data_IF_004169537456
#
_entry.id   IF_004169537456
#
_cell.length_a   1.000
_cell.length_b   1.000
_cell.length_c   1.000
_cell.angle_alpha   90.00
_cell.angle_beta   90.00
_cell.angle_gamma   90.00
#
_symmetry.space_group_name_H-M   'P 1'
#
loop_
_entity.id
_entity.type
_entity.pdbx_description
1 polymer ?
#
# COMPACT_ATOMS: atom_id res chain seq x y z
N UNK A 1 -10.61 15.08 10.47
CA UNK A 1 -9.97 15.59 10.50
C UNK A 1 -9.47 15.65 11.89
N UNK A 2 -9.85 15.18 13.20
CA UNK A 2 -9.57 15.56 14.65
C UNK A 2 -9.01 14.57 15.05
N UNK A 3 -9.96 12.63 14.84
CA UNK A 3 -9.11 11.53 15.44
C UNK A 3 -8.30 11.45 14.68
N UNK A 4 -8.08 11.51 13.35
CA UNK A 4 -6.26 11.31 12.96
C UNK A 4 -5.24 11.94 13.92
N UNK A 5 -5.31 13.50 13.98
CA UNK A 5 -4.33 13.99 14.55
C UNK A 5 -4.00 13.34 15.94
N UNK A 6 -5.31 12.61 16.95
CA UNK A 6 -5.20 12.58 18.37
C UNK A 6 -4.45 10.41 17.78
N UNK A 7 -4.55 10.28 17.10
CA UNK A 7 -3.95 8.72 16.54
C UNK A 7 -2.53 8.56 16.35
N UNK A 8 -2.29 10.00 15.93
CA UNK A 8 -0.87 10.20 15.32
C UNK A 8 -0.06 10.69 16.68
N UNK A 9 -0.53 12.05 17.26
CA UNK A 9 -0.05 11.85 18.71
C UNK A 9 -0.04 10.84 19.92
N UNK A 10 -1.31 9.73 20.06
CA UNK A 10 -0.68 9.08 20.80
C UNK A 10 0.77 7.90 20.41
N UNK A 11 0.62 7.51 19.02
CA UNK A 11 1.44 6.91 18.37
C UNK A 11 2.89 7.56 18.61
N UNK A 12 3.18 8.66 18.19
CA UNK A 12 4.45 9.70 18.48
C UNK A 12 5.06 8.97 20.30
N UNK A 13 4.15 9.14 21.36
CA UNK A 13 4.48 9.44 22.55
C UNK A 13 4.72 8.09 22.71
N UNK A 14 4.68 6.84 22.61
CA UNK A 14 4.47 5.68 22.39
C UNK A 14 5.86 4.59 21.97
N UNK A 15 6.48 5.66 20.89
CA UNK A 15 7.95 4.82 20.07
C UNK A 15 8.68 5.62 19.61
N UNK A 16 9.86 5.79 20.12
CA UNK A 16 10.92 6.35 19.82
C UNK A 16 11.29 6.84 18.38
N UNK A 17 11.84 7.86 17.81
CA UNK A 17 12.42 8.17 16.82
C UNK A 17 12.52 7.18 15.27
N UNK A 18 12.83 6.10 15.77
CA UNK A 18 13.45 5.12 14.26
C UNK A 18 11.86 4.78 13.85
N UNK A 19 11.27 4.48 14.69
CA UNK A 19 9.64 4.54 13.85
C UNK A 19 8.66 5.01 13.52
N UNK A 20 9.11 6.20 13.60
CA UNK A 20 7.93 7.35 13.23
C UNK A 20 8.79 7.65 11.74
N UNK A 21 9.53 7.14 11.35
CA UNK A 21 9.69 7.60 9.64
C UNK A 21 8.83 6.04 8.84
N UNK A 22 9.25 4.90 9.74
CA UNK A 22 8.10 3.98 8.95
C UNK A 22 7.14 3.96 8.62
N UNK A 23 6.18 4.11 10.06
CA UNK A 23 4.79 4.76 10.35
C UNK A 23 4.26 5.89 9.15
N UNK A 24 5.50 6.84 9.18
CA UNK A 24 4.95 7.98 8.28
C UNK A 24 5.31 7.64 7.28
N UNK A 25 5.91 6.60 6.15
CA UNK A 25 5.81 6.38 5.37
C UNK A 25 4.67 5.69 5.17
N UNK A 26 4.22 4.38 5.90
CA UNK A 26 3.24 3.72 5.58
C UNK A 26 1.93 4.70 5.40
N UNK A 27 1.77 5.68 6.48
CA UNK A 27 0.48 6.73 6.31
C UNK A 27 0.56 7.56 5.36
N UNK A 28 2.18 7.90 4.61
CA UNK A 28 2.03 8.64 3.42
C UNK A 28 1.44 8.18 2.35
N UNK A 29 1.41 6.70 2.19
CA UNK A 29 1.25 6.06 1.36
C UNK A 29 -0.26 5.90 1.64
N UNK A 30 -0.86 5.50 2.83
CA UNK A 30 -2.28 5.38 2.58
C UNK A 30 -2.54 6.74 2.55
N UNK A 31 -2.21 8.04 2.66
CA UNK A 31 -2.53 9.31 2.17
C UNK A 31 -2.95 9.12 0.43
N UNK A 32 -1.78 8.62 0.06
CA UNK A 32 -2.18 8.35 -1.31
C UNK A 32 -2.82 8.08 -2.23
N UNK A 33 -3.01 6.74 -1.41
CA UNK A 33 -4.05 5.52 -2.13
C UNK A 33 -5.63 6.31 -1.41
N UNK A 34 -5.92 7.29 -0.36
CA UNK A 34 -7.33 7.83 -0.15
C UNK A 34 -7.04 9.03 -1.24
N UNK A 35 -6.19 9.34 -1.70
CA UNK A 35 -6.48 10.73 -2.79
C UNK A 35 -6.51 10.12 -3.77
N UNK A 36 -5.90 9.48 -4.22
CA UNK A 36 -6.65 8.59 -5.84
C UNK A 36 -7.77 8.30 -6.03
N UNK A 37 -8.66 7.67 -4.54
CA UNK A 37 -9.83 7.67 -4.02
C UNK A 37 -11.09 8.26 -4.38
N UNK A 38 -10.41 9.54 -4.03
CA UNK A 38 -11.27 11.07 -4.20
C UNK A 38 -11.52 11.66 -5.83
N UNK A 39 -10.97 11.18 -6.59
CA UNK A 39 -11.36 11.27 -8.01
C UNK A 39 -12.75 10.41 -8.38
N UNK A 40 -13.95 10.51 -8.47
CA UNK A 40 -14.84 10.20 -9.21
C UNK A 40 -15.27 11.02 -10.12
N UNK A 41 -15.12 10.75 -11.32
CA UNK A 41 -16.00 11.14 -12.78
C UNK A 41 -17.38 10.49 -12.69
N UNK A 42 -17.64 10.61 -12.25
CA UNK A 42 -19.45 10.35 -12.11
C UNK A 42 -20.25 11.90 -12.73
N UNK A 43 -20.14 11.54 -14.14
CA UNK A 43 -20.61 12.30 -14.99
C UNK A 43 -19.54 12.87 -16.34
N UNK A 44 -19.36 12.42 -17.01
CA UNK A 44 -20.53 12.84 -18.49
C UNK A 44 -19.90 11.91 -19.71
N UNK A 45 -21.56 11.33 -20.40
CA UNK A 45 -21.63 11.88 -21.76
C UNK A 45 -22.94 10.98 -22.28
N UNK A 46 -24.05 11.83 -22.49
CA UNK A 46 -24.74 10.71 -23.10
C UNK A 46 -24.40 10.23 -24.77
N UNK A 47 -24.50 9.16 -25.04
CA UNK A 47 -24.26 8.99 -26.48
C UNK A 47 -25.21 10.24 -27.37
N UNK A 48 -23.82 10.25 -28.14
CA UNK A 48 -24.75 11.40 -29.15
C UNK A 48 -25.50 11.23 -30.10
N UNK A 49 -27.16 11.19 -30.32
CA UNK A 49 -27.69 10.44 -31.35
C UNK A 49 -27.71 10.91 -32.50
N UNK A 50 -27.65 10.34 -33.68
CA UNK A 50 -26.92 9.85 -35.07
C UNK A 50 -28.08 11.26 -35.39
N UNK A 51 -27.44 12.15 -36.02
CA UNK A 51 -28.19 13.40 -36.42
C UNK A 51 -28.08 12.91 -38.05
N UNK A 52 -29.61 12.52 -38.30
CA UNK A 52 -29.77 11.97 -39.76
C UNK A 52 -30.51 13.72 -40.10
N UNK A 53 -29.72 13.77 -41.36
CA UNK A 53 -29.77 15.23 -42.03
C UNK A 53 -31.14 14.81 -42.88
N UNK A 54 -31.95 15.69 -42.97
CA UNK A 54 -33.06 16.42 -43.38
C UNK A 54 -32.76 16.31 -45.27
N UNK A 55 -33.44 15.42 -45.40
CA UNK A 55 -33.63 15.60 -47.27
C UNK A 55 -33.51 17.16 -47.84
N UNK A 56 -32.56 17.72 -48.49
CA UNK A 56 -33.08 18.78 -48.79
C UNK A 56 -34.19 18.94 -49.64
N UNK A 57 -35.00 19.17 -49.95
CA UNK A 57 -36.27 19.62 -51.01
C UNK A 57 -35.43 20.36 -51.72
N UNK A 58 -35.44 20.69 -53.07
CA UNK A 58 -35.11 21.63 -53.77
C UNK A 58 -36.22 22.64 -54.03
N UNK A 59 -36.44 23.70 -52.74
CA UNK A 59 -37.40 24.73 -53.20
C UNK A 59 -36.79 25.67 -53.79
N UNK A 60 -38.20 26.17 -54.96
CA UNK A 60 -38.06 27.11 -55.95
C UNK A 60 -37.05 28.08 -54.93
N UNK A 61 -36.92 29.07 -56.03
CA UNK A 61 -35.77 30.50 -55.55
C UNK A 61 -37.02 31.48 -55.57
N UNK A 62 -37.49 31.60 -54.60
CA UNK A 62 -38.26 32.80 -54.08
C UNK A 62 -37.70 33.96 -53.35
N UNK A 63 -37.99 35.24 -54.06
CA UNK A 63 -37.55 36.43 -53.37
C UNK A 63 -37.44 36.71 -52.37
N UNK A 64 -36.48 36.16 -51.38
CA UNK A 64 -36.30 36.46 -50.31
C UNK A 64 -35.24 37.80 -50.40
N UNK A 65 -35.55 39.20 -49.00
CA UNK A 65 -34.53 39.89 -49.06
C UNK A 65 -33.44 39.40 -48.81
N UNK A 66 -32.50 39.95 -49.33
CA UNK A 66 -30.59 39.42 -49.14
C UNK A 66 -30.38 38.33 -50.21
N UNK A 67 -31.13 38.23 -51.64
CA UNK A 67 -31.07 37.18 -52.48
C UNK A 67 -31.05 38.39 -54.12
N UNK A 68 -31.04 39.85 -54.17
CA UNK A 68 -30.92 41.03 -54.75
C UNK A 68 -29.84 41.99 -54.81
N UNK A 69 -29.22 41.94 -55.60
CA UNK A 69 -28.13 42.97 -55.99
C UNK A 69 -28.95 44.19 -55.73
N UNK A 70 -27.97 44.92 -54.62
CA UNK A 70 -27.82 46.22 -54.28
C UNK A 70 -27.86 47.28 -55.64
N UNK A 71 -27.09 46.97 -56.33
CA UNK A 71 -26.20 47.92 -57.61
C UNK A 71 -27.60 47.89 -58.57
N UNK A 72 -27.76 46.60 -58.82
CA UNK A 72 -28.17 46.13 -60.01
C UNK A 72 -29.75 45.32 -60.19
N UNK A 73 -30.26 45.70 -59.54
CA UNK A 73 -31.43 44.95 -58.58
C UNK A 73 -31.82 43.80 -59.51
N UNK A 74 -30.60 43.00 -59.54
CA UNK A 74 -30.99 41.80 -60.49
C UNK A 74 -30.30 40.47 -58.85
N UNK A 75 -31.26 39.01 -59.51
CA UNK A 75 -30.86 38.38 -57.94
C UNK A 75 -29.19 37.88 -58.69
N UNK A 76 -29.13 36.98 -57.36
CA UNK A 76 -27.60 36.83 -56.76
C UNK A 76 -27.28 35.62 -56.81
N UNK A 77 -27.30 35.46 -58.43
CA UNK A 77 -27.40 33.94 -58.64
C UNK A 77 -25.67 33.29 -58.95
N UNK A 78 -24.45 34.34 -59.22
CA UNK A 78 -23.24 34.01 -59.16
C UNK A 78 -22.35 34.38 -57.54
N UNK A 79 -21.43 33.11 -57.62
CA UNK A 79 -20.53 33.17 -56.33
C UNK A 79 -19.06 33.66 -56.94
N UNK A 80 -18.44 34.63 -56.51
CA UNK A 80 -16.94 35.24 -57.00
C UNK A 80 -16.22 34.37 -55.65
N UNK A 81 -15.35 33.14 -56.17
CA UNK A 81 -14.51 32.73 -55.19
C UNK A 81 -13.53 33.54 -55.03
N UNK A 82 -13.24 34.84 -55.64
CA UNK A 82 -11.88 35.29 -55.15
C UNK A 82 -12.20 36.28 -53.91
N UNK A 83 -13.96 36.88 -54.00
CA UNK A 83 -14.10 37.73 -53.05
C UNK A 83 -14.81 37.18 -52.15
N UNK A 84 -15.03 35.91 -52.09
CA UNK A 84 -16.12 35.06 -51.10
C UNK A 84 -17.79 35.96 -51.07
N UNK A 85 -18.00 36.04 -52.34
CA UNK A 85 -19.19 36.90 -52.11
C UNK A 85 -20.25 36.28 -53.14
N UNK A 86 -21.84 36.80 -52.70
CA UNK A 86 -22.68 36.59 -54.02
C UNK A 86 -22.93 38.04 -54.79
N UNK A 87 -22.81 37.76 -56.06
CA UNK A 87 -22.76 38.66 -56.97
C UNK A 87 -24.30 38.36 -58.08
N UNK A 88 -24.15 39.54 -58.92
CA UNK A 88 -25.55 39.37 -60.19
C UNK A 88 -24.37 39.06 -61.25
N UNK A 89 -25.17 38.86 -62.34
CA UNK A 89 -24.68 38.38 -63.98
C UNK A 89 -24.12 40.17 -64.60
N UNK A 90 -24.61 41.20 -64.27
CA UNK A 90 -23.80 42.54 -64.35
C UNK A 90 -22.71 42.46 -63.79
N UNK A 91 -22.75 42.60 -62.17
CA UNK A 91 -21.90 43.03 -61.57
C UNK A 91 -19.90 41.68 -61.92
N UNK A 92 -20.89 40.66 -62.62
CA UNK A 92 -19.94 39.35 -63.07
C UNK A 92 -19.23 39.91 -64.26
N UNK A 93 -20.17 40.46 -65.20
CA UNK A 93 -19.45 41.36 -66.52
C UNK A 93 -18.17 42.56 -66.20
N UNK A 94 -18.94 43.40 -65.22
CA UNK A 94 -18.13 44.87 -65.01
C UNK A 94 -16.88 44.58 -63.79
N UNK A 95 -17.62 44.52 -62.40
CA UNK A 95 -16.29 44.62 -61.11
C UNK A 95 -15.93 43.12 -60.98
N UNK A 96 -16.27 42.47 -61.18
CA UNK A 96 -15.70 40.48 -61.29
C UNK A 96 -14.66 40.19 -62.23
N UNK A 97 -14.90 41.01 -63.52
CA UNK A 97 -14.36 40.34 -64.97
C UNK A 97 -13.81 39.53 -65.26
N UNK A 98 -12.25 39.20 -64.30
CA UNK A 98 -11.07 38.81 -63.94
C UNK A 98 -11.23 38.14 -62.56
N UNK A 99 -12.28 37.77 -62.70
CA UNK A 99 -12.36 37.01 -60.76
C UNK A 99 -12.63 35.14 -61.14
N UNK A 100 -12.61 34.74 -60.33
CA UNK A 100 -12.91 33.35 -60.58
C UNK A 100 -14.50 33.21 -60.25
N UNK A 101 -15.60 33.32 -60.81
CA UNK A 101 -16.74 33.15 -60.34
C UNK A 101 -17.37 31.86 -61.22
N UNK A 102 -18.50 31.31 -60.42
CA UNK A 102 -19.20 30.37 -60.49
C UNK A 102 -20.52 30.10 -59.92
N UNK A 103 -21.57 29.71 -60.64
CA UNK A 103 -22.80 29.69 -60.11
C UNK A 103 -22.89 29.47 -58.89
N UNK A 104 -24.09 29.65 -57.91
CA UNK A 104 -24.45 29.74 -56.87
C UNK A 104 -25.01 28.05 -56.61
N UNK A 105 -25.46 27.34 -57.40
CA UNK A 105 -25.84 26.32 -56.85
C UNK A 105 -24.48 25.66 -57.30
N UNK A 106 -23.70 25.39 -58.27
CA UNK A 106 -22.66 24.83 -58.50
C UNK A 106 -21.98 24.57 -57.28
N UNK A 107 -21.46 25.90 -56.70
CA UNK A 107 -20.40 25.88 -55.57
C UNK A 107 -21.06 25.46 -54.32
N UNK A 108 -22.57 25.82 -54.24
CA UNK A 108 -23.26 25.05 -52.79
C UNK A 108 -23.32 23.51 -52.90
N UNK A 109 -23.11 23.04 -54.18
CA UNK A 109 -22.75 21.75 -54.64
C UNK A 109 -21.39 20.96 -54.17
N UNK A 110 -20.70 21.76 -54.68
CA UNK A 110 -19.29 21.35 -54.25
C UNK A 110 -18.86 21.79 -52.49
N UNK A 111 -19.14 22.30 -51.92
CA UNK A 111 -19.26 23.16 -50.77
C UNK A 111 -20.12 21.85 -49.69
N UNK A 112 -21.32 20.90 -50.67
CA UNK A 112 -21.87 20.59 -49.83
C UNK A 112 -21.16 19.03 -50.03
N UNK A 113 -20.39 18.67 -50.81
CA UNK A 113 -19.07 17.34 -50.77
C UNK A 113 -18.56 17.61 -49.89
N UNK A 114 -17.73 19.03 -49.68
CA UNK A 114 -16.54 18.74 -48.68
C UNK A 114 -17.10 18.86 -47.23
N UNK A 115 -18.54 19.51 -46.99
CA UNK A 115 -19.41 19.05 -45.72
C UNK A 115 -19.52 17.96 -45.33
N UNK A 116 -19.94 16.77 -45.80
CA UNK A 116 -19.84 15.66 -45.78
C UNK A 116 -18.88 14.74 -45.84
N UNK A 117 -17.45 15.01 -46.67
CA UNK A 117 -16.51 14.36 -46.35
C UNK A 117 -15.40 14.79 -44.58
N UNK A 118 -16.36 16.28 -44.74
CA UNK A 118 -15.60 16.57 -43.06
C UNK A 118 -16.24 16.33 -41.89
N UNK A 119 -17.36 16.01 -42.56
CA UNK A 119 -18.75 15.35 -41.01
C UNK A 119 -18.42 13.97 -40.77
N UNK A 120 -18.01 13.06 -42.25
CA UNK A 120 -17.99 11.83 -42.16
C UNK A 120 -16.20 11.79 -41.28
N UNK A 121 -15.08 12.87 -41.37
CA UNK A 121 -14.11 12.66 -40.35
C UNK A 121 -14.37 12.77 -39.56
N UNK A 122 -15.67 13.48 -39.31
CA UNK A 122 -15.30 13.88 -37.57
C UNK A 122 -16.06 12.70 -36.86
N UNK A 123 -16.92 12.17 -37.39
CA UNK A 123 -18.10 10.99 -36.99
C UNK A 123 -16.48 10.15 -36.46
N UNK A 124 -15.96 9.66 -37.32
CA UNK A 124 -14.73 8.71 -37.34
C UNK A 124 -13.95 8.93 -36.34
N UNK A 125 -13.49 10.58 -35.95
CA UNK A 125 -12.62 10.62 -34.86
C UNK A 125 -13.36 10.36 -33.58
N UNK A 126 -14.70 10.73 -33.31
CA UNK A 126 -15.22 10.66 -32.32
C UNK A 126 -15.60 9.14 -32.14
N UNK A 127 -15.63 8.01 -32.65
CA UNK A 127 -15.73 6.55 -32.89
C UNK A 127 -14.51 6.20 -32.13
N UNK A 128 -13.52 6.92 -32.62
CA UNK A 128 -12.35 6.15 -32.16
C UNK A 128 -12.02 7.30 -30.80
N UNK A 129 -12.40 8.18 -30.28
CA UNK A 129 -12.69 8.61 -28.85
C UNK A 129 -13.21 8.10 -28.11
N UNK A 130 -14.20 7.80 -28.59
CA UNK A 130 -15.29 6.94 -27.64
C UNK A 130 -14.29 5.51 -27.28
N UNK A 131 -13.76 4.71 -28.57
CA UNK A 131 -13.31 3.78 -27.90
C UNK A 131 -11.55 3.95 -26.98
N UNK A 132 -11.03 4.96 -27.26
CA UNK A 132 -10.04 5.51 -26.21
C UNK A 132 -10.83 5.06 -24.93
N UNK A 133 -11.79 6.10 -24.86
CA UNK A 133 -12.28 5.93 -23.74
C UNK A 133 -12.84 5.01 -23.14
N UNK A 134 -13.20 3.60 -23.44
CA UNK A 134 -13.67 2.41 -22.98
C UNK A 134 -12.07 1.56 -22.48
N UNK A 135 -11.35 1.51 -23.70
CA UNK A 135 -10.00 0.81 -23.43
C UNK A 135 -9.28 2.00 -22.15
N UNK A 136 -9.49 3.37 -22.01
CA UNK A 136 -8.69 3.85 -20.46
C UNK A 136 -9.90 3.36 -19.21
N UNK A 137 -10.91 3.27 -19.40
CA UNK A 137 -11.92 2.73 -18.25
C UNK A 137 -11.29 1.35 -17.59
N UNK A 138 -11.79 0.50 -19.14
CA UNK A 138 -10.85 -0.48 -18.28
C UNK A 138 -9.53 -0.82 -17.82
N UNK A 139 -8.48 -0.15 -18.61
CA UNK A 139 -7.05 0.19 -17.79
C UNK A 139 -7.08 0.48 -16.62
N UNK A 140 -8.36 1.65 -16.23
CA UNK A 140 -8.13 2.34 -14.65
C UNK A 140 -8.46 1.33 -13.56
N UNK A 141 -9.56 0.49 -14.32
CA UNK A 141 -10.39 -0.54 -13.56
C UNK A 141 -9.57 -2.13 -13.31
N UNK A 142 -8.40 -1.79 -14.24
CA UNK A 142 -7.44 -2.88 -14.00
C UNK A 142 -6.63 -2.85 -13.03
N UNK A 143 -5.73 -1.65 -13.00
CA UNK A 143 -4.57 -0.64 -12.08
C UNK A 143 -5.23 -0.71 -10.28
N UNK A 144 -6.71 -0.46 -10.80
CA UNK A 144 -7.23 -0.33 -9.68
C UNK A 144 -7.98 -1.85 -8.55
N UNK A 145 -7.99 -2.75 -9.17
CA UNK A 145 -8.18 -3.86 -8.57
C UNK A 145 -6.85 -4.83 -8.60
N UNK A 146 -5.77 -4.48 -9.53
CA UNK A 146 -4.70 -4.89 -9.03
C UNK A 146 -3.80 -4.40 -7.61
N UNK A 147 -3.94 -2.84 -7.63
CA UNK A 147 -3.64 -2.73 -6.37
C UNK A 147 -4.21 -2.90 -5.15
N UNK A 148 -5.39 -3.21 -4.95
CA UNK A 148 -6.13 -3.72 -3.90
C UNK A 148 -5.50 -5.37 -3.54
N UNK A 149 -5.83 -5.92 -4.69
CA UNK A 149 -5.30 -7.51 -4.76
C UNK A 149 -3.72 -7.19 -3.73
N UNK A 150 -2.92 -6.21 -4.53
CA UNK A 150 -1.43 -6.15 -4.10
C UNK A 150 -1.39 -5.32 -2.54
N UNK A 151 -2.24 -4.63 -2.09
CA UNK A 151 -2.25 -4.75 -0.87
C UNK A 151 -2.92 -5.51 -0.11
N UNK A 152 -3.72 -6.32 0.00
CA UNK A 152 -4.21 -7.96 0.48
C UNK A 152 -3.41 -9.02 0.81
N UNK A 153 -2.55 -9.28 -0.32
CA UNK A 153 -1.59 -10.00 -0.69
C UNK A 153 0.04 -9.34 0.26
N UNK A 154 -0.04 -7.96 0.40
CA UNK A 154 0.97 -7.67 1.30
C UNK A 154 0.44 -7.41 2.65
N UNK A 155 -0.74 -7.70 3.23
CA UNK A 155 -1.41 -7.74 4.49
C UNK A 155 -1.36 -9.14 4.88
N UNK A 156 -1.29 -10.09 4.04
CA UNK A 156 -1.52 -11.35 4.79
C UNK A 156 0.00 -12.08 5.08
N UNK A 157 0.93 -11.82 3.62
CA UNK A 157 1.82 -11.47 4.23
C UNK A 157 2.81 -11.39 5.65
N UNK A 158 2.86 -9.99 5.78
CA UNK A 158 3.04 -9.57 7.02
C UNK A 158 1.86 -10.39 8.10
N UNK A 159 1.03 -10.49 8.02
CA UNK A 159 -0.04 -11.47 9.21
C UNK A 159 0.80 -12.69 9.44
N UNK A 160 1.24 -13.49 8.20
CA UNK A 160 1.85 -14.33 8.78
C UNK A 160 3.48 -14.26 9.33
N UNK A 161 3.81 -13.52 8.79
CA UNK A 161 5.14 -13.03 9.40
C UNK A 161 5.07 -12.66 11.29
N UNK A 162 3.90 -11.82 11.36
CA UNK A 162 3.65 -11.47 12.87
C UNK A 162 3.45 -12.68 13.73
N UNK A 163 2.17 -13.36 12.74
CA UNK A 163 1.93 -15.07 13.63
C UNK A 163 3.30 -15.37 14.33
N UNK A 164 4.16 -15.51 13.02
CA UNK A 164 5.36 -16.58 13.42
C UNK A 164 6.42 -16.36 14.42
N UNK A 165 6.62 -14.88 14.37
CA UNK A 165 7.26 -13.86 15.05
C UNK A 165 6.64 -14.24 16.53
N UNK A 166 5.31 -14.32 17.04
CA UNK A 166 4.81 -14.18 18.12
C UNK A 166 4.78 -16.16 18.59
N UNK A 167 4.80 -17.06 17.66
CA UNK A 167 5.02 -18.31 18.03
C UNK A 167 6.45 -18.31 18.54
N UNK A 168 7.61 -17.72 17.90
CA UNK A 168 8.85 -18.16 18.50
C UNK A 168 8.90 -17.26 19.74
N UNK A 169 8.10 -16.25 19.85
CA UNK A 169 8.08 -15.57 21.43
C UNK A 169 7.55 -16.27 22.41
N UNK A 170 6.58 -17.29 22.12
CA UNK A 170 6.12 -18.20 23.21
C UNK A 170 7.12 -19.18 23.26
N UNK A 171 7.74 -19.52 21.80
CA UNK A 171 8.43 -21.00 22.30
C UNK A 171 10.19 -20.56 23.41
N UNK A 172 10.19 -19.31 23.55
CA UNK A 172 11.17 -18.92 23.71
C UNK A 172 11.11 -18.75 25.32
N UNK A 173 9.51 -18.18 25.71
CA UNK A 173 8.89 -17.39 26.69
C UNK A 173 8.66 -19.24 27.82
N UNK A 174 8.41 -20.32 27.11
CA UNK A 174 8.36 -21.35 27.64
C UNK A 174 9.33 -22.03 27.66
N UNK A 175 10.48 -22.29 26.92
CA UNK A 175 12.26 -22.18 27.30
C UNK A 175 12.52 -22.32 28.94
N UNK A 176 12.41 -20.93 28.95
CA UNK A 176 12.92 -19.92 30.56
C UNK A 176 12.02 -20.22 31.32
N UNK A 177 10.90 -20.74 31.37
CA UNK A 177 9.49 -20.79 32.33
C UNK A 177 10.31 -22.50 32.99
N UNK A 178 10.38 -23.58 31.65
CA UNK A 178 10.52 -24.85 31.67
C UNK A 178 11.95 -24.80 32.91
N UNK A 179 13.48 -24.43 32.67
CA UNK A 179 14.11 -24.22 33.13
C UNK A 179 14.10 -23.38 34.29
N UNK A 180 13.62 -22.27 34.57
CA UNK A 180 13.29 -22.28 35.65
C UNK A 180 12.63 -22.79 37.05
N UNK A 181 11.54 -23.52 36.51
CA UNK A 181 11.18 -24.59 37.34
C UNK A 181 11.84 -25.92 37.36
N UNK A 182 12.46 -26.21 36.49
CA UNK A 182 14.07 -27.40 36.73
C UNK A 182 14.72 -26.89 37.78
N UNK A 183 15.25 -25.76 37.92
CA UNK A 183 15.97 -25.08 38.80
C UNK A 183 15.76 -24.88 40.40
N UNK A 184 14.18 -24.65 40.61
CA UNK A 184 13.61 -24.18 41.43
C UNK A 184 13.38 -25.99 42.12
N UNK A 185 12.90 -26.18 41.24
CA UNK A 185 12.83 -28.04 41.91
C UNK A 185 13.96 -28.73 42.40
N UNK A 186 14.88 -28.57 42.08
CA UNK A 186 16.21 -28.84 42.30
C UNK A 186 16.87 -28.24 43.67
N UNK A 187 16.55 -26.71 43.46
CA UNK A 187 17.55 -26.32 45.04
C UNK A 187 16.18 -26.55 45.40
N UNK A 188 15.08 -26.80 46.00
CA UNK A 188 14.17 -27.22 47.07
C UNK A 188 14.30 -28.71 47.68
N UNK A 189 15.04 -29.74 46.17
CA UNK A 189 15.47 -30.91 47.14
C UNK A 189 16.36 -30.83 47.47
N UNK A 190 17.16 -29.65 48.02
CA UNK A 190 18.80 -29.93 47.93
C UNK A 190 18.67 -28.99 49.02
N UNK A 191 17.29 -28.06 49.43
CA UNK A 191 16.99 -27.69 51.21
C UNK A 191 16.22 -28.67 51.66
N UNK A 192 15.27 -29.39 51.28
CA UNK A 192 15.22 -30.14 52.13
C UNK A 192 16.05 -31.24 52.64
N UNK A 193 16.80 -32.19 51.52
CA UNK A 193 18.03 -32.65 52.30
C UNK A 193 18.73 -32.10 53.36
N UNK A 194 19.38 -30.58 52.98
CA UNK A 194 20.44 -29.92 54.20
C UNK A 194 19.62 -29.60 55.39
N UNK A 195 18.16 -29.44 55.37
CA UNK A 195 17.15 -29.15 56.70
C UNK A 195 17.08 -30.68 57.34
N UNK A 196 17.13 -31.49 56.92
CA UNK A 196 17.22 -32.67 57.48
C UNK A 196 18.41 -33.21 58.10
N UNK A 197 19.62 -33.03 57.37
CA UNK A 197 20.84 -33.35 57.90
C UNK A 197 21.35 -32.30 59.10
N UNK A 198 20.53 -30.98 58.53
CA UNK A 198 20.95 -29.76 60.25
C UNK A 198 19.99 -30.80 61.16
N UNK A 199 18.66 -31.26 61.44
CA UNK A 199 18.16 -31.26 61.94
C UNK A 199 18.98 -32.69 62.33
N UNK A 200 19.18 -33.87 62.24
CA UNK A 200 19.62 -34.73 62.47
C UNK A 200 21.39 -34.80 63.28
N UNK A 201 21.41 -33.61 62.58
CA UNK A 201 23.32 -32.88 63.60
C UNK A 201 23.06 -32.54 64.66
N UNK A 202 21.69 -31.75 65.36
CA UNK A 202 20.86 -31.26 66.20
C UNK A 202 20.95 -32.10 67.09
N UNK A 203 19.77 -33.03 66.18
CA UNK A 203 19.77 -34.22 67.41
C UNK A 203 20.72 -34.99 68.07
N UNK A 204 21.61 -34.58 67.31
CA UNK A 204 23.29 -35.97 67.78
C UNK A 204 23.88 -34.99 68.85
N UNK A 205 23.99 -33.64 68.82
CA UNK A 205 24.45 -32.65 69.12
C UNK A 205 24.10 -32.72 70.67
N UNK A 206 22.77 -33.07 70.90
CA UNK A 206 21.48 -32.76 71.97
C UNK A 206 21.82 -34.20 73.23
N UNK A 207 21.76 -35.07 72.11
CA UNK A 207 22.01 -36.72 72.56
C UNK A 207 23.54 -36.26 73.59
N UNK A 208 24.59 -36.10 72.59
CA UNK A 208 25.88 -36.13 73.50
C UNK A 208 26.46 -35.27 74.45
N UNK A 209 25.73 -33.91 74.25
CA UNK A 209 25.28 -32.97 75.35
C UNK A 209 24.69 -33.60 76.73
N UNK A 210 23.77 -34.33 76.80
CA UNK A 210 22.92 -35.29 77.77
C UNK A 210 23.99 -36.15 78.30
N UNK A 211 24.74 -36.93 77.28
CA UNK A 211 25.74 -38.08 77.77
C UNK A 211 26.96 -37.47 78.43
N UNK A 212 27.04 -35.97 78.47
CA UNK A 212 28.19 -35.48 78.96
C UNK A 212 28.14 -34.77 80.27
N UNK A 213 27.02 -35.13 80.91
CA UNK A 213 26.25 -34.81 81.77
C UNK A 213 25.92 -35.51 82.66
N UNK A 214 26.13 -37.02 82.32
CA UNK A 214 25.82 -38.21 82.81
C UNK A 214 26.94 -38.50 83.94
N UNK A 215 26.68 -38.98 84.97
CA UNK A 215 27.66 -39.59 86.53
C UNK A 215 27.98 -40.91 86.29
N UNK A 216 27.35 -41.78 85.53
CA UNK A 216 26.95 -43.32 85.74
C UNK A 216 28.29 -43.80 84.77
N UNK A 217 29.73 -44.26 85.13
CA UNK A 217 30.17 -44.09 83.88
C UNK A 217 30.40 -45.36 82.98
N UNK A 218 30.06 -46.35 83.53
CA UNK A 218 29.67 -47.53 82.70
C UNK A 218 28.68 -47.20 81.52
N UNK A 219 27.51 -46.46 81.94
CA UNK A 219 26.48 -46.06 81.01
C UNK A 219 26.92 -44.98 80.04
N UNK A 220 28.20 -43.75 80.16
CA UNK A 220 28.91 -43.34 79.23
C UNK A 220 29.80 -43.92 78.72
N UNK A 221 30.43 -44.75 78.92
CA UNK A 221 31.21 -45.86 77.81
C UNK A 221 30.25 -46.41 76.54
N UNK A 222 29.19 -47.43 77.52
CA UNK A 222 28.49 -48.06 76.20
C UNK A 222 27.72 -47.11 75.25
N UNK A 223 27.33 -45.62 75.69
CA UNK A 223 26.08 -44.98 75.37
C UNK A 223 27.65 -44.45 73.90
N UNK A 224 28.52 -43.92 74.69
CA UNK A 224 29.70 -42.93 73.68
C UNK A 224 30.03 -44.02 72.42
N UNK A 225 29.94 -45.88 72.49
CA UNK A 225 30.22 -46.59 71.81
C UNK A 225 29.34 -47.14 70.88
N UNK A 226 28.00 -46.81 71.17
CA UNK A 226 26.90 -46.66 70.61
C UNK A 226 26.61 -45.25 69.57
N UNK A 227 27.65 -44.00 70.12
CA UNK A 227 26.86 -42.97 68.79
C UNK A 227 28.20 -42.90 68.40
N UNK A 228 29.11 -43.31 68.32
CA UNK A 228 30.18 -43.42 67.47
C UNK A 228 29.99 -44.46 66.46
N UNK A 229 29.51 -45.49 66.38
CA UNK A 229 29.37 -47.00 65.16
C UNK A 229 28.14 -45.60 64.86
N UNK A 230 27.03 -44.85 64.92
CA UNK A 230 26.37 -44.48 64.17
C UNK A 230 26.53 -43.08 63.55
N UNK A 231 28.23 -42.85 63.74
CA UNK A 231 28.36 -42.12 62.67
C UNK A 231 28.75 -41.80 61.37
N UNK A 232 27.78 -43.09 60.77
CA UNK A 232 28.30 -43.25 59.24
C UNK A 232 27.76 -42.36 58.45
N UNK A 233 27.42 -41.11 58.91
CA UNK A 233 27.99 -39.91 57.87
C UNK A 233 29.58 -39.38 57.57
N UNK A 234 30.72 -40.15 56.73
CA UNK A 234 31.56 -39.38 56.50
C UNK A 234 30.83 -38.25 55.49
N UNK A 235 31.37 -37.27 55.75
CA UNK A 235 31.27 -36.32 54.92
C UNK A 235 30.58 -35.86 53.74
N UNK A 236 28.90 -35.58 54.01
CA UNK A 236 28.64 -35.44 52.92
C UNK A 236 29.16 -34.24 51.65
N UNK A 237 29.18 -34.40 50.54
CA UNK A 237 30.64 -33.50 49.51
C UNK A 237 29.12 -31.66 50.03
N UNK A 238 30.33 -30.77 49.71
CA UNK A 238 29.99 -29.72 50.06
C UNK A 238 29.39 -29.51 48.62
N UNK A 239 27.81 -28.90 48.90
CA UNK A 239 27.25 -28.72 47.83
C UNK A 239 27.46 -27.00 47.55
N UNK A 240 28.25 -26.88 46.27
CA UNK A 240 28.42 -25.72 45.91
C UNK A 240 27.34 -24.85 44.68
N UNK A 241 26.91 -23.81 45.87
CA UNK A 241 25.61 -22.90 45.07
C UNK A 241 26.43 -22.45 43.27
N UNK A 242 26.21 -22.52 42.36
CA UNK A 242 26.29 -22.50 41.35
C UNK A 242 26.46 -20.95 40.97
N UNK A 243 26.84 -20.28 40.86
CA UNK A 243 27.05 -18.41 40.69
C UNK A 243 26.50 -17.91 39.35
N UNK A 244 25.81 -19.00 38.29
CA UNK A 244 25.19 -18.68 37.32
C UNK A 244 23.54 -18.59 37.49
N UNK A 245 23.38 -17.88 38.22
CA UNK A 245 21.55 -17.36 38.33
C UNK A 245 21.16 -16.70 37.38
N UNK A 246 21.53 -16.47 36.00
CA UNK A 246 20.99 -15.71 34.86
C UNK A 246 21.04 -16.48 33.57
N UNK A 247 19.76 -15.61 32.80
CA UNK A 247 19.06 -15.71 31.77
C UNK A 247 19.64 -14.69 30.63
N UNK A 248 20.84 -13.94 31.22
CA UNK A 248 21.55 -13.03 30.24
C UNK A 248 21.62 -13.34 28.63
N UNK A 249 22.54 -14.42 28.91
CA UNK A 249 22.64 -14.95 27.37
C UNK A 249 21.55 -14.78 26.61
N UNK A 250 20.56 -15.70 26.85
CA UNK A 250 19.01 -15.75 26.34
C UNK A 250 19.03 -14.23 25.97
N UNK A 251 18.86 -13.26 27.01
CA UNK A 251 18.87 -11.74 26.68
C UNK A 251 19.76 -11.43 25.35
N UNK A 252 20.68 -11.65 25.57
CA UNK A 252 21.71 -11.30 24.45
C UNK A 252 21.80 -11.78 23.54
N UNK A 253 21.50 -12.84 23.01
CA UNK A 253 20.99 -13.58 21.73
C UNK A 253 19.61 -13.18 21.42
N UNK A 254 18.78 -12.68 21.68
CA UNK A 254 17.45 -12.17 21.22
C UNK A 254 17.84 -11.34 20.60
N UNK A 255 18.81 -9.95 21.50
CA UNK A 255 18.96 -8.58 21.10
C UNK A 255 19.88 -8.79 19.70
N UNK A 256 20.92 -9.63 19.73
CA UNK A 256 21.81 -9.97 18.68
C UNK A 256 20.14 -10.61 17.47
N UNK A 257 19.54 -11.61 17.96
CA UNK A 257 18.79 -11.75 16.69
C UNK A 257 17.67 -10.73 15.89
N UNK A 258 17.50 -9.70 16.81
CA UNK A 258 16.63 -8.76 16.77
C UNK A 258 17.14 -7.40 16.05
N UNK A 259 18.73 -7.24 16.05
CA UNK A 259 19.58 -5.99 15.21
C UNK A 259 19.41 -6.95 13.94
N UNK A 260 20.21 -8.18 14.24
CA UNK A 260 20.12 -8.81 12.25
C UNK A 260 18.75 -8.64 11.61
N UNK A 261 17.34 -9.13 12.44
CA UNK A 261 16.33 -8.90 11.81
C UNK A 261 16.18 -7.19 11.06
N UNK A 262 16.38 -6.15 11.70
CA UNK A 262 16.21 -5.29 11.70
C UNK A 262 17.17 -4.31 10.30
N UNK A 263 18.28 -4.93 10.35
CA UNK A 263 18.94 -4.70 9.18
C UNK A 263 19.00 -5.58 7.65
N UNK A 264 18.17 -6.11 8.24
CA UNK A 264 17.57 -7.25 7.07
C UNK A 264 16.46 -6.63 6.56
N UNK A 265 15.63 -6.27 7.16
CA UNK A 265 14.34 -5.59 6.93
C UNK A 265 14.18 -4.21 6.22
N UNK A 266 15.72 -3.32 6.24
CA UNK A 266 15.79 -2.19 5.72
C UNK A 266 16.30 -2.65 4.52
N UNK A 267 17.20 -3.54 4.49
CA UNK A 267 17.50 -3.36 2.66
C UNK A 267 16.76 -4.11 1.95
N UNK A 268 15.96 -4.98 2.29
CA UNK A 268 14.82 -5.20 1.12
C UNK A 268 13.92 -4.34 1.07
N UNK A 269 13.48 -3.64 1.98
CA UNK A 269 12.21 -2.59 1.71
C UNK A 269 12.60 -1.66 1.03
N UNK A 270 14.10 -1.45 0.85
CA UNK A 270 14.75 -0.13 0.06
C UNK A 270 14.15 -0.19 -1.57
N UNK A 271 13.80 -2.16 -1.87
CA UNK A 271 13.65 -2.58 -3.05
C UNK A 271 11.79 -2.24 -3.71
N UNK A 272 11.22 -2.21 -2.41
CA UNK A 272 9.85 -2.04 -2.76
C UNK A 272 9.07 -0.90 -3.32
N UNK A 273 9.25 0.53 -3.51
CA UNK A 273 8.85 1.21 -4.09
C UNK A 273 9.57 1.56 -5.59
N UNK A 274 10.30 1.08 -5.85
CA UNK A 274 10.69 0.98 -7.19
C UNK A 274 9.76 -0.13 -8.10
N UNK A 275 9.02 -1.00 -7.70
CA UNK A 275 8.41 -2.08 -7.97
C UNK A 275 7.20 -1.49 -8.26
N UNK A 276 6.39 -0.82 -7.28
CA UNK A 276 5.06 0.01 -7.11
C UNK A 276 5.37 1.11 -8.37
N UNK A 277 6.68 2.21 -8.19
CA UNK A 277 6.56 3.10 -9.16
C UNK A 277 6.47 2.56 -11.15
N UNK A 278 7.23 1.67 -10.96
CA UNK A 278 7.36 0.62 -12.40
C UNK A 278 5.53 0.43 -13.01
N UNK A 279 4.42 0.67 -12.23
CA UNK A 279 3.06 0.91 -13.05
C UNK A 279 2.67 1.53 -13.70
N UNK A 280 3.32 2.10 -14.77
CA UNK A 280 2.78 3.26 -15.45
C UNK A 280 1.94 3.05 -16.75
N UNK A 281 1.21 3.28 -16.57
CA UNK A 281 -0.55 2.63 -17.88
C UNK A 281 -0.48 4.15 -18.78
N UNK A 282 -0.26 5.23 -18.46
CA UNK A 282 -0.72 6.54 -19.23
C UNK A 282 0.19 7.18 -19.84
N UNK A 283 1.10 6.50 -21.21
CA UNK A 283 1.62 7.26 -21.69
C UNK A 283 1.13 8.41 -22.43
N UNK A 284 1.50 9.60 -22.58
CA UNK A 284 1.26 10.78 -23.32
C UNK A 284 1.12 10.26 -24.73
N UNK A 285 -0.12 10.87 -25.40
CA UNK A 285 -0.06 10.21 -26.48
C UNK A 285 0.70 10.71 -27.65
N UNK A 286 1.61 9.55 -28.15
CA UNK A 286 2.84 9.64 -29.39
C UNK A 286 2.01 10.67 -30.24
N UNK A 287 2.95 11.98 -30.42
CA UNK A 287 2.51 13.07 -31.50
C UNK A 287 2.26 12.29 -32.92
N UNK A 288 1.35 11.74 -33.02
CA UNK A 288 1.75 11.19 -34.59
C UNK A 288 1.25 12.70 -35.63
N UNK A 289 2.30 12.92 -35.93
CA UNK A 289 2.54 14.20 -37.09
C UNK A 289 1.98 15.33 -36.88
N UNK A 290 2.36 16.52 -37.71
CA UNK A 290 2.38 18.23 -37.65
C UNK A 290 1.11 18.40 -38.14
N UNK A 291 0.41 18.18 -38.47
CA UNK A 291 -1.00 18.25 -39.09
C UNK A 291 -2.19 18.31 -38.40
N UNK A 292 -2.16 17.90 -37.34
CA UNK A 292 -3.49 18.30 -36.03
C UNK A 292 -3.40 19.98 -35.75
N UNK A 293 -2.14 20.46 -35.69
CA UNK A 293 -2.21 22.08 -34.99
C UNK A 293 -2.46 22.88 -36.31
N UNK A 294 -2.87 22.80 -37.75
CA UNK A 294 -3.31 23.64 -38.42
C UNK A 294 -4.54 23.48 -39.31
N UNK A 295 -5.59 23.37 -38.51
CA UNK A 295 -6.71 23.70 -39.27
C UNK A 295 -7.79 24.29 -38.26
#
# INVERSE_FOLDING_TARGET
NNMLAQVVENLKKKTGDSYLTFLSYLMWMIVLICLACFMSPESVWKPVQTYELPDLKTDKMDKAPGKICSEHDKALEVYCRTDQSFICYLCMMDKHKDHETVSVISERTEKQVELKEEQMKSQQRIEEKQKTVRELKQAVNTIKLSAQTAVEDSERIFNELISSMEKKRSEVTELIRAQEKAELSRAERILQQLDQEIADLQRRLTELEQLSHTHDNIYFLQSLQSLSVSSGHEDSPSIIVGQHLSFDAVRKSLSDLKNRLEEFCQKEFIKIPRHAAAVQVILPPETKSREDFLH
#
